data_IF_047239091267
#
_entry.id   IF_047239091267
#
_cell.length_a   1.000
_cell.length_b   1.000
_cell.length_c   1.000
_cell.angle_alpha   90.00
_cell.angle_beta   90.00
_cell.angle_gamma   90.00
#
_symmetry.space_group_name_H-M   'P 1'
#
loop_
_entity.id
_entity.type
_entity.pdbx_description
1 polymer ?
#
# COMPACT_ATOMS: atom_id res chain seq x y z
N UNK A 1 8.29 5.45 -3.92
CA UNK A 1 9.52 4.45 -3.65
C UNK A 1 9.93 3.58 -4.44
N UNK A 2 9.01 2.74 -4.81
CA UNK A 2 9.43 1.74 -6.39
C UNK A 2 9.69 1.71 -7.54
N UNK A 3 10.24 3.49 -7.81
CA UNK A 3 10.28 3.62 -9.01
C UNK A 3 11.15 3.34 -9.71
N UNK A 4 12.28 2.74 -9.40
CA UNK A 4 13.77 2.39 -9.83
C UNK A 4 13.76 1.14 -9.48
N UNK A 5 12.80 0.50 -8.44
CA UNK A 5 13.18 -0.96 -7.39
C UNK A 5 13.16 -1.93 -9.06
N UNK A 6 14.41 -3.08 -8.98
CA UNK A 6 15.08 -3.77 -10.03
C UNK A 6 15.24 -5.02 -9.09
N UNK A 7 15.43 -6.13 -9.50
CA UNK A 7 16.25 -6.99 -9.20
C UNK A 7 17.66 -6.77 -8.64
N UNK A 8 18.32 -6.23 -8.85
CA UNK A 8 19.56 -5.93 -8.25
C UNK A 8 19.24 -5.26 -7.00
N UNK A 9 18.30 -4.69 -6.53
CA UNK A 9 17.88 -4.24 -5.26
C UNK A 9 17.55 -5.25 -4.52
N UNK A 10 17.42 -6.79 -4.57
CA UNK A 10 17.15 -7.60 -4.09
C UNK A 10 18.28 -8.45 -3.31
N UNK A 11 18.39 -8.50 -2.16
CA UNK A 11 19.86 -8.39 -1.27
C UNK A 11 19.89 -10.19 -0.86
N UNK A 12 19.06 -10.78 0.29
CA UNK A 12 19.32 -11.53 0.68
C UNK A 12 17.61 -12.51 0.57
N UNK A 13 17.29 -13.86 0.92
CA UNK A 13 16.60 -14.40 0.69
C UNK A 13 16.16 -15.41 2.10
N UNK A 14 15.30 -15.09 2.88
CA UNK A 14 15.00 -15.82 4.10
C UNK A 14 13.93 -16.44 4.27
N UNK A 15 13.71 -17.78 5.31
CA UNK A 15 12.89 -18.36 5.70
C UNK A 15 12.38 -17.88 6.70
N UNK A 16 11.18 -17.34 7.01
CA UNK A 16 10.79 -17.31 8.40
C UNK A 16 10.13 -18.28 9.20
N UNK A 17 10.58 -18.21 10.18
CA UNK A 17 10.31 -19.56 11.57
C UNK A 17 8.51 -18.98 11.60
N UNK A 18 8.04 -19.76 12.08
CA UNK A 18 6.42 -19.52 12.40
C UNK A 18 6.00 -18.79 13.27
N UNK A 19 7.00 -19.11 14.74
CA UNK A 19 6.51 -18.46 15.56
C UNK A 19 6.44 -16.73 15.16
N UNK A 20 7.90 -15.94 14.15
CA UNK A 20 7.52 -15.08 13.67
C UNK A 20 6.42 -14.81 12.52
N UNK A 21 6.08 -15.18 11.89
CA UNK A 21 5.22 -15.48 10.70
C UNK A 21 3.59 -15.45 11.73
N UNK A 22 3.69 -16.02 12.68
CA UNK A 22 2.39 -15.38 13.94
C UNK A 22 2.28 -14.04 13.98
N UNK A 23 3.84 -13.51 14.65
CA UNK A 23 3.37 -12.63 15.16
C UNK A 23 3.54 -11.37 13.93
N UNK A 24 4.26 -11.70 12.45
CA UNK A 24 3.53 -10.59 11.39
C UNK A 24 1.89 -10.37 11.06
N UNK A 25 1.13 -11.91 11.22
CA UNK A 25 -0.29 -11.90 11.24
C UNK A 25 -0.74 -11.02 12.40
N UNK A 26 -0.34 -11.04 13.76
CA UNK A 26 -1.13 -10.23 14.52
C UNK A 26 -0.89 -8.64 14.03
N UNK A 27 0.56 -8.56 13.68
CA UNK A 27 0.42 -6.98 13.32
C UNK A 27 -0.14 -6.43 12.34
N UNK A 28 -0.31 -7.59 11.04
CA UNK A 28 -0.99 -6.85 10.12
C UNK A 28 -2.53 -6.83 10.30
N UNK A 29 -3.26 -7.25 11.29
CA UNK A 29 -4.07 -7.55 11.69
C UNK A 29 -4.92 -6.51 12.47
N UNK A 30 -3.98 -5.89 13.82
CA UNK A 30 -3.64 -4.45 14.61
C UNK A 30 -3.80 -3.44 13.57
N UNK A 31 -2.83 -3.59 12.09
CA UNK A 31 -2.94 -2.15 11.66
C UNK A 31 -4.39 -2.45 10.75
N UNK A 32 -4.89 -3.51 9.88
CA UNK A 32 -5.55 -3.44 8.99
C UNK A 32 -6.54 -4.46 9.64
N UNK A 33 -7.70 -4.03 10.84
CA UNK A 33 -8.60 -5.03 11.64
C UNK A 33 -9.20 -5.87 10.40
N UNK A 34 -9.90 -5.45 9.06
CA UNK A 34 -10.86 -6.32 8.51
C UNK A 34 -9.87 -7.15 7.61
N UNK A 35 -8.73 -7.15 7.97
CA UNK A 35 -7.88 -8.42 7.45
C UNK A 35 -8.47 -9.71 7.76
N UNK A 36 -8.94 -9.20 9.08
CA UNK A 36 -8.99 -10.71 9.98
C UNK A 36 -9.87 -11.58 9.31
N UNK A 37 -10.33 -10.92 8.60
CA UNK A 37 -11.52 -12.05 7.78
C UNK A 37 -10.56 -12.96 7.42
N UNK A 38 -9.25 -12.62 6.13
CA UNK A 38 -8.94 -13.33 5.20
C UNK A 38 -7.59 -13.48 5.30
N UNK A 39 -6.67 -13.35 6.47
CA UNK A 39 -5.19 -13.74 7.58
C UNK A 39 -4.78 -14.83 7.16
N UNK A 40 -5.77 -15.91 6.95
CA UNK A 40 -5.42 -17.25 6.62
C UNK A 40 -4.98 -17.38 5.55
N UNK A 41 -6.15 -16.90 4.21
CA UNK A 41 -5.96 -17.13 2.74
C UNK A 41 -4.76 -16.33 2.68
N UNK A 42 -4.16 -15.12 3.15
CA UNK A 42 -3.78 -14.63 2.62
C UNK A 42 -2.01 -14.80 3.41
N UNK A 43 -1.98 -15.26 4.60
CA UNK A 43 -0.67 -16.21 5.03
C UNK A 43 -1.21 -17.32 5.78
N UNK A 44 -1.26 -17.95 4.41
CA UNK A 44 -1.63 -19.70 5.41
C UNK A 44 -0.85 -20.77 5.91
N UNK A 45 -1.67 -21.36 6.76
CA UNK A 45 -0.59 -21.44 8.47
C UNK A 45 0.30 -22.60 7.78
N UNK A 46 0.14 -23.17 6.82
CA UNK A 46 1.34 -24.34 6.44
C UNK A 46 1.98 -23.63 5.33
N UNK A 47 1.80 -22.66 4.77
CA UNK A 47 2.74 -21.94 3.93
C UNK A 47 3.82 -21.23 4.35
N UNK A 48 5.44 -21.76 3.36
CA UNK A 48 6.23 -20.67 4.19
C UNK A 48 6.34 -19.66 3.50
N UNK A 49 6.78 -18.56 4.73
CA UNK A 49 6.50 -17.06 4.46
C UNK A 49 8.24 -16.76 3.89
N UNK A 50 8.43 -16.38 2.71
CA UNK A 50 10.05 -15.71 2.43
C UNK A 50 10.23 -14.51 3.05
N UNK A 51 10.94 -14.37 3.55
CA UNK A 51 11.43 -12.67 4.14
C UNK A 51 12.46 -12.29 2.53
N UNK A 52 12.16 -11.63 2.14
CA UNK A 52 13.82 -10.91 1.04
C UNK A 52 14.00 -9.08 1.56
N UNK A 53 15.07 -9.33 2.38
CA UNK A 53 15.80 -7.87 2.63
C UNK A 53 16.38 -7.48 0.76
N UNK A 54 15.97 -6.25 0.68
CA UNK A 54 15.80 -5.44 -0.20
C UNK A 54 16.86 -3.92 -0.13
N UNK A 55 17.24 -3.04 -0.88
CA UNK A 55 17.60 -1.77 -0.44
C UNK A 55 16.64 -0.68 -0.08
N UNK A 56 17.19 0.34 0.30
CA UNK A 56 16.46 0.60 1.44
C UNK A 56 15.98 0.42 2.41
N UNK A 57 16.09 -0.32 3.02
CA UNK A 57 15.31 -1.14 4.40
C UNK A 57 14.13 -1.11 4.14
N UNK A 58 13.80 -1.73 3.01
CA UNK A 58 12.64 -2.55 2.01
C UNK A 58 12.67 -4.08 2.65
N UNK A 59 11.93 -4.56 3.37
CA UNK A 59 11.68 -5.86 3.49
C UNK A 59 10.79 -6.48 2.42
N UNK A 60 10.70 -7.19 1.68
CA UNK A 60 9.36 -7.83 0.89
C UNK A 60 8.75 -9.42 1.51
N UNK A 61 7.76 -9.38 2.06
CA UNK A 61 7.45 -11.38 2.22
C UNK A 61 6.60 -11.47 1.28
N UNK A 62 6.61 -12.76 1.06
CA UNK A 62 6.51 -13.60 -0.10
C UNK A 62 5.81 -14.45 0.06
N UNK A 63 4.89 -15.28 -0.55
CA UNK A 63 4.37 -16.88 -0.52
C UNK A 63 4.47 -17.27 -1.99
N UNK A 64 4.46 -18.30 -2.34
CA UNK A 64 4.84 -18.92 -3.67
C UNK A 64 5.81 -17.93 -4.62
N UNK A 65 6.09 -17.27 -4.42
CA UNK A 65 6.83 -16.14 -5.37
C UNK A 65 6.35 -14.92 -5.63
N UNK A 66 4.78 -14.88 -4.66
CA UNK A 66 4.07 -13.47 -4.56
C UNK A 66 4.07 -12.59 -3.44
N UNK A 67 4.60 -11.39 -3.81
CA UNK A 67 4.64 -10.35 -2.42
C UNK A 67 3.41 -10.07 -2.09
N UNK A 68 3.36 -10.64 -0.47
CA UNK A 68 1.68 -10.20 -0.24
C UNK A 68 1.60 -9.21 0.91
N UNK A 69 2.88 -8.91 1.23
CA UNK A 69 3.34 -7.31 1.96
C UNK A 69 4.64 -7.33 2.34
N UNK A 70 4.94 -5.84 2.56
CA UNK A 70 6.20 -5.52 2.76
C UNK A 70 6.22 -4.31 3.54
N UNK A 71 7.52 -4.23 4.43
CA UNK A 71 7.95 -3.54 5.83
C UNK A 71 8.64 -2.49 5.10
N UNK A 72 8.71 -1.31 5.21
CA UNK A 72 9.17 0.03 5.35
C UNK A 72 9.27 1.14 6.04
N UNK A 73 10.80 0.65 7.01
CA UNK A 73 10.85 1.86 8.01
C UNK A 73 9.70 1.42 9.24
N UNK A 74 9.48 -0.25 9.58
CA UNK A 74 8.92 -0.66 10.49
C UNK A 74 7.25 -0.81 10.21
N UNK A 75 6.50 -0.36 9.47
CA UNK A 75 5.35 -0.07 8.55
C UNK A 75 5.27 -1.07 7.64
N UNK A 76 4.38 -1.89 8.20
CA UNK A 76 3.90 -3.26 7.54
C UNK A 76 2.53 -2.63 6.18
N UNK A 77 2.92 -2.71 4.97
CA UNK A 77 2.09 -2.86 3.91
C UNK A 77 1.38 -3.49 2.95
N UNK A 78 0.50 -3.58 2.75
CA UNK A 78 0.13 -4.52 1.84
C UNK A 78 0.77 -4.57 0.22
N UNK A 79 0.67 -5.79 -0.24
CA UNK A 79 1.37 -5.38 -1.77
C UNK A 79 0.26 -4.43 -2.62
N UNK A 80 -0.16 -4.22 -3.67
CA UNK A 80 -1.33 -3.31 -4.58
C UNK A 80 -2.00 -4.80 -5.16
N UNK A 81 -1.28 -5.97 -5.59
CA UNK A 81 -1.80 -7.35 -5.49
C UNK A 81 -2.75 -7.78 -4.26
N UNK A 82 -2.60 -7.78 -3.25
CA UNK A 82 -3.47 -7.92 -2.16
C UNK A 82 -4.64 -7.07 -2.39
N UNK A 83 -4.48 -5.76 -2.24
CA UNK A 83 -5.32 -4.81 -2.09
C UNK A 83 -6.28 -4.72 -3.29
N UNK A 84 -5.63 -5.17 -4.66
CA UNK A 84 -7.10 -5.93 -5.54
C UNK A 84 -7.87 -7.06 -5.52
N UNK A 85 -7.11 -7.66 -4.47
CA UNK A 85 -7.66 -8.89 -4.16
C UNK A 85 -8.82 -8.91 -3.33
N UNK A 86 -8.56 -8.07 -2.46
CA UNK A 86 -9.60 -7.87 -1.15
C UNK A 86 -9.72 -6.02 -0.80
N UNK A 87 -10.29 -5.30 -2.34
CA UNK A 87 -10.59 -3.84 -2.07
C UNK A 87 -11.46 -3.21 -1.15
N UNK A 88 -11.63 -3.91 -0.61
CA UNK A 88 -13.27 -3.11 0.74
C UNK A 88 -12.60 -3.27 2.09
N UNK A 89 -11.47 -3.99 1.84
CA UNK A 89 -10.24 -4.62 3.47
C UNK A 89 -9.46 -3.24 3.85
N UNK A 90 -9.60 -2.38 3.08
CA UNK A 90 -8.52 -1.12 3.43
C UNK A 90 -9.27 0.37 3.25
N UNK A 91 -8.96 1.38 3.69
CA UNK A 91 -9.09 2.58 4.02
C UNK A 91 -8.87 3.26 3.04
N UNK A 92 -9.36 4.38 1.88
CA UNK A 92 -9.24 4.42 0.53
C UNK A 92 -9.69 5.43 0.36
N UNK A 93 -9.09 6.19 -0.93
CA UNK A 93 -9.60 7.62 -1.11
C UNK A 93 -9.42 7.81 -2.71
N UNK A 94 -9.89 8.84 -3.28
CA UNK A 94 -10.30 8.55 -4.81
C UNK A 94 -9.61 9.70 -5.22
N UNK A 95 -8.62 9.81 -6.46
CA UNK A 95 -8.47 10.84 -7.15
C UNK A 95 -9.52 11.25 -8.51
N UNK A 96 -8.95 11.86 -8.81
CA UNK A 96 -9.66 12.36 -10.25
C UNK A 96 -8.77 12.37 -11.16
N UNK A 97 -9.59 12.06 -12.51
CA UNK A 97 -8.77 11.71 -13.56
C UNK A 97 -7.26 12.32 -14.25
N UNK A 98 -7.47 13.29 -13.54
CA UNK A 98 -6.59 14.40 -14.01
C UNK A 98 -5.19 13.67 -13.45
N UNK A 99 -5.26 13.35 -12.35
CA UNK A 99 -3.88 12.87 -11.29
C UNK A 99 -3.55 11.48 -11.70
N UNK A 100 -4.37 10.87 -12.50
CA UNK A 100 -3.89 9.15 -12.72
C UNK A 100 -2.60 9.39 -13.26
N UNK A 101 -2.16 9.55 -14.57
CA UNK A 101 -1.12 10.11 -15.14
C UNK A 101 -0.13 10.09 -14.46
N UNK A 102 0.28 11.18 -12.94
CA UNK A 102 1.21 11.08 -12.54
C UNK A 102 0.96 10.42 -11.57
N UNK A 103 0.14 10.00 -10.78
CA UNK A 103 0.48 8.89 -9.83
C UNK A 103 1.30 7.55 -10.38
N UNK A 104 0.72 7.34 -11.43
CA UNK A 104 1.10 6.32 -12.57
C UNK A 104 2.43 6.41 -12.50
N UNK A 105 2.95 7.56 -12.62
CA UNK A 105 4.32 8.02 -12.83
C UNK A 105 5.01 8.08 -11.68
N UNK A 106 4.69 8.00 -10.56
CA UNK A 106 5.19 7.91 -9.15
C UNK A 106 5.14 9.21 -8.62
N UNK A 107 4.53 10.07 -9.03
CA UNK A 107 4.46 11.44 -8.07
C UNK A 107 3.74 11.54 -6.90
N UNK A 108 3.87 12.62 -6.05
CA UNK A 108 3.07 12.61 -4.63
C UNK A 108 1.52 13.10 -5.20
N UNK A 109 0.72 12.57 -4.58
CA UNK A 109 -0.65 13.22 -4.57
C UNK A 109 -1.11 14.37 -4.20
N UNK A 110 -1.55 15.48 -4.68
CA UNK A 110 -1.31 17.29 -4.09
C UNK A 110 -3.12 17.37 -3.65
N UNK A 111 -3.34 18.12 -2.59
CA UNK A 111 -4.67 18.33 -2.32
C UNK A 111 -5.63 18.33 -2.94
N UNK A 112 -5.36 19.63 -4.29
CA UNK A 112 -6.41 19.94 -5.09
C UNK A 112 -7.06 18.43 -6.25
N UNK A 113 -6.06 17.42 -6.09
CA UNK A 113 -6.55 16.21 -6.86
C UNK A 113 -7.17 15.39 -6.29
N UNK A 114 -7.75 15.82 -4.66
CA UNK A 114 -8.24 14.75 -3.64
C UNK A 114 -9.62 15.58 -3.56
N UNK A 115 -9.55 16.88 -4.15
CA UNK A 115 -10.93 17.64 -3.21
C UNK A 115 -11.71 18.45 -4.50
N UNK A 116 -10.74 17.62 -5.69
CA UNK A 116 -11.62 18.35 -7.12
C UNK A 116 -13.19 17.04 -7.09
N UNK A 117 -14.11 17.75 -8.33
CA UNK A 117 -15.21 16.97 -8.78
C UNK A 117 -15.11 15.54 -8.69
N UNK A 118 -14.39 14.95 -9.40
CA UNK A 118 -13.86 13.81 -9.49
C UNK A 118 -13.32 12.79 -8.06
N UNK A 119 -12.84 13.71 -7.73
CA UNK A 119 -12.12 12.83 -5.89
C UNK A 119 -12.98 12.61 -5.06
N UNK A 120 -12.81 11.61 -4.07
CA UNK A 120 -13.40 11.60 -3.04
C UNK A 120 -12.63 11.25 -1.67
N UNK A 121 -13.13 12.18 -0.64
CA UNK A 121 -12.45 12.00 0.33
C UNK A 121 -13.48 11.27 1.55
N UNK A 122 -12.77 10.15 2.89
CA UNK A 122 -13.66 10.31 3.45
C UNK A 122 -14.24 11.54 4.74
N UNK A 123 -15.78 11.20 5.16
CA UNK A 123 -16.51 11.69 5.61
C UNK A 123 -15.87 11.92 6.92
N UNK A 124 -16.46 13.26 7.78
CA UNK A 124 -15.51 13.87 8.78
C UNK A 124 -15.89 13.18 9.79
N UNK A 125 -17.01 11.96 9.83
CA UNK A 125 -16.59 11.27 11.23
C UNK A 125 -15.85 9.84 10.22
N UNK A 126 -15.46 9.46 9.21
CA UNK A 126 -14.40 8.76 9.22
C UNK A 126 -13.09 9.39 8.53
N UNK A 127 -12.44 10.26 9.66
CA UNK A 127 -11.61 10.80 9.06
C UNK A 127 -10.30 10.37 9.36
N UNK A 128 -9.44 10.16 8.52
CA UNK A 128 -7.90 9.38 8.43
C UNK A 128 -7.16 10.55 8.70
N UNK A 129 -6.10 9.78 9.84
CA UNK A 129 -4.84 11.38 10.06
C UNK A 129 -3.79 11.18 9.41
N UNK A 130 -2.89 12.25 9.32
CA UNK A 130 -1.78 11.80 9.13
C UNK A 130 -0.48 10.89 9.49
N UNK A 131 -0.38 10.16 8.70
CA UNK A 131 0.70 8.74 8.39
C UNK A 131 -0.25 7.77 8.29
N UNK A 132 -1.54 8.01 8.16
CA UNK A 132 -2.21 7.02 7.97
C UNK A 132 -1.60 6.41 6.34
N UNK A 133 -1.76 5.01 6.56
CA UNK A 133 -1.67 4.10 4.83
C UNK A 133 -3.37 4.44 3.90
N UNK A 134 -3.30 4.67 3.40
CA UNK A 134 -4.26 4.77 2.15
C UNK A 134 -3.74 4.02 1.09
N UNK A 135 -4.92 3.51 0.54
CA UNK A 135 -5.32 2.95 -0.92
C UNK A 135 -5.92 3.59 -1.56
N UNK A 136 -5.35 4.43 -3.09
CA UNK A 136 -5.52 5.09 -3.91
C UNK A 136 -5.92 4.45 -5.04
N UNK A 137 -7.47 5.24 -5.04
CA UNK A 137 -8.58 4.70 -6.29
C UNK A 137 -8.65 5.57 -7.45
N UNK A 138 -8.96 5.78 -8.45
CA UNK A 138 -9.62 6.72 -9.29
C UNK A 138 -10.44 6.78 -10.02
N UNK A 139 -11.07 7.95 -10.45
CA UNK A 139 -12.39 8.28 -10.64
C UNK A 139 -12.71 6.96 -12.12
N UNK A 140 -13.58 6.62 -12.22
CA UNK A 140 -13.53 5.73 -13.43
C UNK A 140 -12.86 4.46 -13.79
N UNK A 141 -12.11 4.17 -12.68
CA UNK A 141 -11.65 3.02 -12.44
C UNK A 141 -11.68 1.90 -11.44
N UNK A 142 -12.05 0.59 -11.30
CA UNK A 142 -12.38 -0.43 -10.79
C UNK A 142 -11.12 -0.58 -9.78
N UNK A 143 -9.88 -0.89 -10.09
CA UNK A 143 -8.79 -1.01 -9.72
C UNK A 143 -7.99 0.20 -9.03
N UNK A 144 -7.51 0.06 -8.01
CA UNK A 144 -6.63 0.22 -7.17
C UNK A 144 -5.28 1.41 -7.83
N UNK A 145 -4.80 2.21 -7.89
CA UNK A 145 -3.69 2.52 -8.61
C UNK A 145 -2.61 3.08 -8.23
N UNK A 146 -3.09 2.89 -6.68
CA UNK A 146 -1.23 3.05 -5.64
C UNK A 146 -1.73 3.18 -4.28
N UNK A 147 -0.64 3.07 -3.74
CA UNK A 147 -0.68 2.65 -1.83
C UNK A 147 0.05 4.20 -1.45
N UNK A 148 -0.32 5.06 -0.46
CA UNK A 148 0.69 6.08 -0.34
C UNK A 148 0.29 6.10 1.46
N UNK A 149 1.13 7.58 1.90
CA UNK A 149 0.84 7.46 3.30
C UNK A 149 0.41 9.38 3.25
N UNK A 150 -0.92 9.32 4.13
CA UNK A 150 -1.26 10.77 4.23
C UNK A 150 -0.40 11.81 4.94
N UNK A 151 0.35 12.38 4.16
CA UNK A 151 1.00 13.56 4.70
C UNK A 151 0.00 15.00 5.63
N UNK A 152 -1.15 15.04 5.00
CA UNK A 152 -1.95 15.63 6.10
C UNK A 152 -3.26 14.85 6.38
N UNK A 153 -3.95 14.95 7.62
CA UNK A 153 -5.22 14.53 7.81
C UNK A 153 -6.33 14.66 6.43
N UNK A 154 -7.67 13.64 6.50
CA UNK A 154 -8.21 14.16 5.28
C UNK A 154 -9.13 15.28 5.49
N UNK A 155 -9.27 15.85 6.41
CA UNK A 155 -10.20 17.24 7.14
C UNK A 155 -8.84 17.82 6.59
N UNK A 156 -8.23 18.14 6.87
CA UNK A 156 -6.61 19.23 6.63
C UNK A 156 -6.74 19.14 5.03
N UNK A 157 -6.59 18.18 4.48
CA UNK A 157 -6.62 18.28 3.07
C UNK A 157 -8.12 18.77 2.05
N UNK A 158 -9.20 18.18 2.96
CA UNK A 158 -10.36 19.14 2.49
C UNK A 158 -10.17 20.51 2.65
N UNK A 159 -9.88 21.08 3.88
CA UNK A 159 -9.53 22.82 4.50
C UNK A 159 -8.76 23.63 4.20
N UNK A 160 -7.50 23.27 3.92
CA UNK A 160 -6.75 23.82 3.23
C UNK A 160 -6.31 23.84 1.79
N UNK A 161 -6.24 22.48 1.00
CA UNK A 161 -6.46 22.16 -0.63
C UNK A 161 -5.42 23.13 -1.07
N UNK A 162 -4.13 22.42 -0.47
CA UNK A 162 -2.84 22.92 -1.09
C UNK A 162 -1.64 22.04 -0.17
N UNK A 163 -0.42 22.07 -0.95
CA UNK A 163 0.65 20.84 -0.49
C UNK A 163 0.45 19.61 -0.75
N UNK A 164 1.21 18.78 -0.40
CA UNK A 164 1.31 17.77 -0.64
C UNK A 164 -0.22 17.02 0.69
N UNK A 165 -1.01 16.15 -0.45
CA UNK A 165 -1.71 15.54 0.77
C UNK A 165 -1.22 14.22 1.00
N UNK A 166 -0.43 13.26 -0.13
CA UNK A 166 -0.51 11.82 -0.03
C UNK A 166 1.15 11.85 -0.60
N UNK A 167 1.75 10.89 0.36
CA UNK A 167 2.76 10.36 -0.65
C UNK A 167 3.12 9.27 -0.96
N UNK A 168 3.11 9.03 -2.42
CA UNK A 168 3.10 7.97 -2.81
C UNK A 168 4.33 6.56 -2.55
N UNK A 169 3.93 5.79 -1.98
CA UNK A 169 4.72 4.25 -1.71
C UNK A 169 4.45 3.20 -2.84
N UNK A 170 3.65 3.00 -3.35
CA UNK A 170 3.53 1.74 -4.38
C UNK A 170 2.41 2.03 -5.10
N UNK A 171 2.95 1.82 -6.31
CA UNK A 171 1.89 2.01 -7.61
C UNK A 171 1.69 1.33 -9.00
N UNK A 172 0.83 0.88 -9.67
CA UNK A 172 0.19 0.45 -10.68
C UNK A 172 1.60 0.31 -11.94
N UNK A 173 2.30 -0.93 -12.12
CA UNK A 173 3.55 -0.56 -13.07
C UNK A 173 5.27 -0.47 -12.84
N UNK A 174 4.86 0.38 -10.87
CA UNK A 174 6.27 0.16 -10.41
C UNK A 174 7.19 -0.78 -10.57
N UNK A 175 8.25 -0.70 -9.96
CA UNK A 175 9.13 -2.03 -9.53
C UNK A 175 8.70 -2.89 -9.20
N UNK A 176 7.75 -3.00 -7.43
CA UNK A 176 7.86 -3.60 -7.08
C UNK A 176 6.87 -4.53 -7.57
N UNK A 177 5.74 -3.68 -8.33
CA UNK A 177 4.59 -4.15 -9.03
C UNK A 177 5.28 -5.33 -10.44
N UNK A 178 5.91 -5.01 -11.18
CA UNK A 178 6.92 -5.64 -11.99
C UNK A 178 7.76 -7.13 -11.57
N UNK A 179 7.47 -7.06 -10.19
CA UNK A 179 8.80 -8.25 -9.61
C UNK A 179 8.57 -9.46 -9.60
N UNK A 180 9.14 -10.29 -10.35
CA UNK A 180 9.18 -11.50 -10.14
C UNK A 180 10.14 -12.31 -9.40
N UNK A 181 9.78 -13.05 -8.11
CA UNK A 181 10.70 -13.61 -7.61
C UNK A 181 10.82 -14.68 -7.76
N UNK A 182 11.23 -15.07 -8.67
CA UNK A 182 11.88 -16.53 -9.01
C UNK A 182 13.20 -16.85 -8.80
#
# INVERSE_FOLDING_TARGET
>A
MFKKFTKADVHTKSNIKSSVQRGLKSKLVSTYPRLQAVIDDLVPKKSQLIQTKCEDNIILYSINSQVVFYEYFNELIPSLKVVHKYPELFSTVQVDRGAIKFVLSGANIMCPGLTSKGANLPSRESNLLRDSIVVVNAEGKENALAIGKLAMSTEEIKSINKGIGIEVLHYLGDGLWKLHLD
#
